data_IF_142958168449
#
_entry.id   IF_142958168449
#
_cell.length_a   1.000
_cell.length_b   1.000
_cell.length_c   1.000
_cell.angle_alpha   90.00
_cell.angle_beta   90.00
_cell.angle_gamma   90.00
#
_symmetry.space_group_name_H-M   'P 1'
#
loop_
_entity.id
_entity.type
_entity.pdbx_description
1 polymer ?
#
# COMPACT_ATOMS: atom_id res chain seq x y z
N UNK A 1 6.79 51.96 -24.68
CA UNK A 1 5.55 51.11 -25.26
C UNK A 1 6.54 49.83 -24.81
N UNK A 2 6.44 49.32 -23.48
CA UNK A 2 6.80 48.01 -22.43
C UNK A 2 5.78 46.90 -23.44
N UNK A 3 6.33 45.61 -23.79
CA UNK A 3 5.37 44.49 -23.85
C UNK A 3 6.27 43.69 -23.21
N UNK A 4 5.08 43.34 -22.04
CA UNK A 4 5.67 42.34 -21.43
C UNK A 4 5.06 40.98 -21.32
N UNK A 5 6.34 40.27 -21.90
CA UNK A 5 6.48 38.96 -22.44
C UNK A 5 6.49 38.61 -21.22
N UNK A 6 5.94 37.61 -20.04
CA UNK A 6 5.67 36.84 -19.29
C UNK A 6 5.80 35.24 -19.71
N UNK A 7 7.10 34.77 -19.99
CA UNK A 7 6.87 33.68 -20.52
C UNK A 7 5.75 32.81 -19.41
N UNK A 8 4.84 31.97 -18.53
CA UNK A 8 4.43 31.29 -18.03
C UNK A 8 5.03 29.88 -18.14
N UNK A 9 6.00 28.91 -17.79
CA UNK A 9 6.16 28.12 -17.41
C UNK A 9 5.38 26.82 -16.32
N UNK A 10 4.36 26.72 -17.04
CA UNK A 10 3.30 25.81 -16.64
C UNK A 10 4.12 23.82 -16.38
N UNK A 11 4.80 23.98 -15.56
CA UNK A 11 5.54 23.03 -15.11
C UNK A 11 4.29 21.72 -14.69
N UNK A 12 3.32 21.17 -14.76
CA UNK A 12 2.81 20.43 -14.79
C UNK A 12 3.74 19.25 -14.18
N UNK A 13 3.69 18.49 -12.52
CA UNK A 13 3.84 18.00 -12.14
C UNK A 13 3.33 16.59 -12.33
N UNK A 14 3.20 15.68 -13.26
CA UNK A 14 2.98 14.53 -13.70
C UNK A 14 3.02 13.58 -12.39
N UNK A 15 2.86 13.56 -11.26
CA UNK A 15 2.48 12.44 -10.19
C UNK A 15 2.88 11.22 -11.27
N UNK A 16 3.86 10.34 -10.66
CA UNK A 16 3.41 8.94 -11.47
C UNK A 16 2.17 8.58 -10.64
N UNK A 17 0.98 8.57 -11.22
CA UNK A 17 0.20 7.31 -11.26
C UNK A 17 0.75 6.01 -11.28
N UNK A 18 1.02 5.11 -10.29
CA UNK A 18 1.17 3.33 -10.24
C UNK A 18 -0.52 3.38 -10.46
N UNK A 19 -0.52 2.51 -11.97
CA UNK A 19 -1.35 1.81 -12.15
C UNK A 19 -2.01 0.43 -10.90
N UNK A 20 -3.19 0.48 -10.00
CA UNK A 20 -3.11 -0.43 -9.22
C UNK A 20 -3.12 -1.95 -9.58
N UNK A 21 -2.92 -2.70 -8.87
CA UNK A 21 -2.83 -4.69 -8.99
C UNK A 21 -4.07 -4.87 -9.49
N UNK A 22 -5.15 -4.07 -9.80
CA UNK A 22 -6.34 -4.85 -10.78
C UNK A 22 -6.20 -4.20 -12.03
N UNK A 23 -5.55 -3.39 -12.32
CA UNK A 23 -5.45 -2.68 -13.66
C UNK A 23 -3.93 -3.33 -14.29
N UNK A 24 -2.90 -3.87 -12.96
CA UNK A 24 -1.82 -4.66 -13.68
C UNK A 24 -2.50 -5.93 -14.46
N UNK A 25 -2.83 -6.81 -13.39
CA UNK A 25 -3.79 -7.96 -13.88
C UNK A 25 -5.00 -7.85 -14.61
N UNK A 26 -5.51 -7.08 -15.75
CA UNK A 26 -6.48 -7.11 -16.11
C UNK A 26 -5.71 -6.74 -17.88
N UNK A 27 -5.06 -5.90 -17.64
CA UNK A 27 -3.80 -5.49 -18.88
C UNK A 27 -2.79 -6.87 -19.27
N UNK A 28 -2.64 -7.93 -17.90
CA UNK A 28 -1.72 -9.21 -18.32
C UNK A 28 -2.52 -10.24 -18.61
N UNK A 29 -3.82 -10.17 -18.25
CA UNK A 29 -5.02 -11.23 -18.28
C UNK A 29 -6.55 -10.78 -19.16
N UNK A 30 -6.80 -11.85 -20.39
CA UNK A 30 -7.98 -11.46 -20.92
C UNK A 30 -8.99 -12.00 -20.63
N UNK A 31 -9.45 -12.42 -19.50
CA UNK A 31 -10.04 -13.45 -18.99
C UNK A 31 -10.87 -12.88 -17.85
N UNK A 32 -11.43 -12.61 -16.83
CA UNK A 32 -11.87 -12.48 -15.51
C UNK A 32 -11.34 -13.77 -14.33
N UNK A 33 -11.27 -15.17 -14.85
CA UNK A 33 -10.78 -16.21 -14.13
C UNK A 33 -9.31 -15.92 -13.92
N UNK A 34 -8.63 -15.94 -14.71
CA UNK A 34 -7.19 -15.38 -15.03
C UNK A 34 -6.61 -13.99 -14.43
N UNK A 35 -7.28 -13.46 -14.41
CA UNK A 35 -7.43 -11.74 -13.62
C UNK A 35 -7.50 -12.25 -12.36
N UNK A 36 -8.56 -13.13 -11.73
CA UNK A 36 -8.38 -13.07 -10.39
C UNK A 36 -7.39 -14.37 -9.80
N UNK A 37 -6.83 -15.60 -10.53
CA UNK A 37 -5.82 -15.77 -10.56
C UNK A 37 -4.53 -14.96 -10.18
N UNK A 38 -4.06 -13.89 -11.16
CA UNK A 38 -3.01 -12.90 -10.90
C UNK A 38 -3.18 -12.26 -9.49
N UNK A 39 -4.57 -11.69 -9.34
CA UNK A 39 -4.14 -10.85 -8.02
C UNK A 39 -4.84 -12.33 -6.69
N UNK A 40 -4.88 -13.29 -6.79
CA UNK A 40 -4.87 -14.01 -5.59
C UNK A 40 -3.35 -14.44 -5.77
N UNK A 41 -2.66 -14.92 -6.86
CA UNK A 41 -0.68 -14.86 -6.60
C UNK A 41 0.03 -13.57 -6.01
N UNK A 42 -0.21 -12.04 -6.72
CA UNK A 42 -0.25 -11.19 -6.10
C UNK A 42 -0.15 -10.91 -4.50
N UNK A 43 -1.66 -11.44 -3.89
CA UNK A 43 -2.10 -10.63 -3.01
C UNK A 43 -1.42 -11.71 -1.74
N UNK A 44 -0.94 -13.03 -1.92
CA UNK A 44 -0.38 -13.95 -1.54
C UNK A 44 1.34 -13.14 -1.08
N UNK A 45 1.83 -12.87 -2.18
CA UNK A 45 3.00 -12.48 -2.09
C UNK A 45 3.48 -11.48 -1.25
N UNK A 46 2.47 -10.43 -1.20
CA UNK A 46 2.04 -8.85 -0.62
C UNK A 46 1.72 -9.14 1.41
N UNK A 47 1.08 -10.18 1.21
CA UNK A 47 0.98 -10.54 2.56
C UNK A 47 2.14 -11.15 3.13
N UNK A 48 2.96 -12.02 2.76
CA UNK A 48 4.10 -12.40 3.05
C UNK A 48 5.13 -11.67 3.35
N UNK A 49 5.23 -10.74 2.28
CA UNK A 49 6.40 -9.76 2.53
C UNK A 49 5.99 -8.81 3.35
N UNK A 50 4.85 -8.17 3.66
CA UNK A 50 4.37 -8.00 4.90
C UNK A 50 4.61 -8.17 6.08
N UNK A 51 4.24 -9.65 6.60
CA UNK A 51 4.51 -10.46 7.50
C UNK A 51 6.43 -10.07 7.70
N UNK A 52 7.10 -9.95 7.53
CA UNK A 52 8.68 -10.21 6.48
C UNK A 52 8.87 -8.93 7.46
N UNK A 53 8.45 -7.79 6.98
CA UNK A 53 8.70 -6.41 6.96
C UNK A 53 8.27 -6.18 8.43
N UNK A 54 7.01 -6.22 8.76
CA UNK A 54 6.90 -6.21 10.31
C UNK A 54 7.53 -6.56 11.16
N UNK A 55 7.69 -8.05 10.83
CA UNK A 55 8.57 -8.13 11.84
C UNK A 55 10.47 -8.38 11.71
N UNK A 56 10.43 -7.48 10.54
CA UNK A 56 12.20 -6.83 10.77
C UNK A 56 12.27 -5.41 11.54
N UNK A 57 10.95 -4.74 11.23
CA UNK A 57 10.99 -3.41 11.64
C UNK A 57 10.56 -3.72 13.23
N UNK A 58 9.88 -4.51 13.39
CA UNK A 58 9.97 -4.99 15.38
C UNK A 58 11.33 -5.09 16.04
N UNK A 59 11.94 -5.91 15.17
CA UNK A 59 13.31 -6.11 15.91
C UNK A 59 13.99 -4.51 16.23
N UNK A 60 14.09 -4.22 14.81
CA UNK A 60 15.19 -2.64 15.42
C UNK A 60 13.71 -1.63 16.06
N UNK A 61 13.09 -1.76 16.37
CA UNK A 61 12.36 -1.00 17.23
C UNK A 61 12.63 -1.55 18.39
N UNK A 62 12.89 -2.96 18.85
CA UNK A 62 13.01 -3.72 20.07
C UNK A 62 14.58 -3.04 20.40
N UNK A 63 15.33 -2.99 19.41
CA UNK A 63 16.59 -2.54 19.65
C UNK A 63 16.54 -0.94 19.76
N UNK A 64 16.31 -0.01 19.33
CA UNK A 64 16.08 1.15 20.03
C UNK A 64 15.33 1.47 20.69
N UNK A 65 14.63 0.24 21.38
CA UNK A 65 13.51 0.59 22.51
C UNK A 65 14.87 0.86 23.54
N UNK A 66 15.66 -0.26 23.52
CA UNK A 66 16.98 -1.05 24.22
C UNK A 66 18.08 0.15 24.74
N UNK A 67 18.92 0.95 23.84
CA UNK A 67 19.12 1.89 23.63
C UNK A 67 18.74 2.99 24.65
N UNK A 68 17.55 3.04 23.98
CA UNK A 68 16.55 4.66 24.70
C UNK A 68 16.12 4.10 26.06
N UNK A 69 16.26 3.16 26.77
CA UNK A 69 15.91 2.70 28.12
C UNK A 69 14.32 2.63 28.25
N UNK A 70 13.86 2.46 26.81
CA UNK A 70 12.51 2.47 26.45
C UNK A 70 11.41 3.64 27.03
N UNK A 71 12.27 4.67 26.62
CA UNK A 71 11.57 5.80 26.95
C UNK A 71 10.64 6.09 25.43
N UNK A 72 10.80 6.17 24.52
CA UNK A 72 9.86 5.91 23.22
C UNK A 72 8.58 5.15 23.07
N UNK A 73 9.13 4.00 23.27
CA UNK A 73 7.72 3.00 23.41
C UNK A 73 8.17 2.45 21.65
N UNK A 74 8.94 2.66 21.18
CA UNK A 74 8.48 2.21 19.95
C UNK A 74 8.12 0.99 19.58
N UNK A 75 8.21 0.06 19.68
CA UNK A 75 7.44 -1.55 19.88
C UNK A 75 6.15 -1.31 19.57
N UNK A 76 5.68 -0.94 20.86
CA UNK A 76 4.57 -0.87 21.21
C UNK A 76 3.64 0.59 20.45
N UNK A 77 4.25 0.92 19.60
CA UNK A 77 3.69 2.38 18.65
C UNK A 77 3.86 1.20 17.60
N UNK A 78 4.81 0.94 16.80
CA UNK A 78 4.73 -0.17 15.55
C UNK A 78 3.38 -1.12 15.71
N UNK A 79 3.77 -2.17 17.15
CA UNK A 79 2.32 -2.88 17.46
C UNK A 79 0.82 -2.11 17.33
N UNK A 80 0.57 -1.37 17.92
CA UNK A 80 -0.82 -0.12 17.58
C UNK A 80 -0.90 -0.20 16.12
N UNK A 81 0.22 0.63 15.66
CA UNK A 81 0.00 0.81 14.00
C UNK A 81 -0.36 -0.12 13.21
N UNK A 82 0.25 -1.73 13.33
CA UNK A 82 -0.13 -2.18 12.69
C UNK A 82 -1.29 -3.14 12.80
N UNK A 83 -2.02 -3.27 13.93
CA UNK A 83 -2.95 -3.28 14.60
C UNK A 83 -3.91 -2.51 13.30
N UNK A 84 -3.95 -1.24 13.89
CA UNK A 84 -4.80 -0.14 13.24
C UNK A 84 -4.41 -0.15 11.10
N UNK A 85 -3.90 -0.20 10.58
CA UNK A 85 -3.62 -0.63 9.50
C UNK A 85 -4.55 -1.66 9.13
N UNK A 86 -4.65 -3.33 10.04
CA UNK A 86 -5.38 -4.49 9.43
C UNK A 86 -7.22 -3.38 9.29
N UNK A 87 -7.62 -3.33 10.22
CA UNK A 87 -8.26 -2.91 10.29
C UNK A 87 -8.87 -1.95 9.43
N UNK A 88 -8.11 -0.44 8.94
CA UNK A 88 -8.38 0.11 7.67
C UNK A 88 -8.50 -0.46 6.46
N UNK A 89 -7.60 -1.33 6.37
CA UNK A 89 -7.56 -2.55 5.12
C UNK A 89 -8.51 -3.21 4.65
N UNK A 90 -9.47 -3.82 5.87
CA UNK A 90 -10.07 -4.65 6.26
C UNK A 90 -11.58 -3.56 5.53
N UNK A 91 -11.94 -2.61 5.93
CA UNK A 91 -12.60 -1.65 5.89
C UNK A 91 -12.56 -0.66 5.11
N UNK A 92 -11.59 -0.12 4.49
CA UNK A 92 -11.42 0.44 2.91
C UNK A 92 -11.77 -0.37 1.77
N UNK A 93 -11.10 -1.77 1.86
CA UNK A 93 -11.16 -2.30 0.68
C UNK A 93 -12.72 -3.20 0.58
N UNK A 94 -13.41 -2.82 1.72
CA UNK A 94 -14.88 -3.72 2.09
C UNK A 94 -15.79 -2.35 1.12
N UNK A 95 -15.40 -1.21 1.36
CA UNK A 95 -15.96 -0.20 0.74
C UNK A 95 -15.36 0.25 -0.82
N UNK A 96 -14.89 -0.35 -1.18
CA UNK A 96 -13.87 -0.15 -2.56
C UNK A 96 -15.26 -1.47 -3.40
N UNK A 97 -14.94 -3.03 -2.89
CA UNK A 97 -15.54 -3.57 -3.02
C UNK A 97 -16.89 -3.50 -3.01
N UNK A 98 -18.01 -2.69 -2.52
CA UNK A 98 -18.99 -2.10 -2.32
C UNK A 98 -19.54 -1.25 -3.45
N UNK A 99 -18.30 0.13 -3.84
CA UNK A 99 -18.49 0.34 -4.82
C UNK A 99 -18.37 -0.03 -6.58
N UNK A 100 -18.44 -1.61 -6.33
CA UNK A 100 -18.08 -2.21 -7.56
C UNK A 100 -19.76 -3.13 -7.58
N UNK A 101 -20.47 -2.80 -6.59
CA UNK A 101 -21.48 -3.76 -6.30
C UNK A 101 -21.35 -5.36 -5.84
N UNK A 102 -21.47 -6.16 -7.11
CA UNK A 102 -21.65 -7.62 -6.47
C UNK A 102 -20.85 -8.37 -7.97
N UNK A 103 -20.29 -9.39 -8.02
CA UNK A 103 -19.91 -10.35 -8.61
C UNK A 103 -18.82 -10.02 -8.82
N UNK A 104 -18.33 -10.90 -10.03
CA UNK A 104 -16.37 -10.85 -9.50
C UNK A 104 -15.59 -9.34 -9.72
N UNK A 105 -16.04 -8.87 -10.12
CA UNK A 105 -15.72 -7.11 -10.38
C UNK A 105 -15.40 -6.61 -8.90
N UNK A 106 -16.64 -6.68 -8.39
CA UNK A 106 -16.18 -6.67 -6.83
C UNK A 106 -15.15 -7.60 -5.70
N UNK A 107 -15.32 -8.84 -6.07
CA UNK A 107 -13.92 -9.63 -5.75
C UNK A 107 -12.67 -9.10 -5.94
N UNK A 108 -12.51 -8.72 -7.40
CA UNK A 108 -11.63 -8.43 -7.77
C UNK A 108 -11.13 -6.76 -7.62
N UNK A 109 -12.11 -5.90 -7.23
CA UNK A 109 -11.74 -4.72 -6.44
C UNK A 109 -11.08 -4.50 -5.16
N UNK A 110 -12.16 -5.76 -4.43
CA UNK A 110 -11.20 -6.19 -2.96
C UNK A 110 -9.93 -6.42 -3.17
N UNK A 111 -9.50 -7.25 -3.83
CA UNK A 111 -8.21 -7.89 -3.76
C UNK A 111 -6.98 -6.59 -4.30
N UNK A 112 -7.79 -5.95 -5.11
CA UNK A 112 -6.63 -5.50 -5.59
C UNK A 112 -6.54 -3.96 -4.90
N UNK A 113 -7.57 -3.63 -3.65
CA UNK A 113 -7.31 -2.62 -3.06
C UNK A 113 -6.04 -3.35 -1.87
N UNK A 114 -6.63 -4.58 -1.12
CA UNK A 114 -5.80 -5.27 -0.80
C UNK A 114 -4.03 -5.02 -0.94
N UNK A 115 -3.74 -5.55 -1.81
CA UNK A 115 -2.39 -5.37 -2.37
C UNK A 115 -1.71 -3.99 -2.80
N UNK A 116 -2.55 -2.96 -3.40
CA UNK A 116 -2.10 -1.63 -3.08
C UNK A 116 -1.71 -0.89 -1.93
N UNK A 117 -2.62 -1.09 -1.11
CA UNK A 117 -2.20 -1.16 0.68
C UNK A 117 -1.69 -1.60 1.05
N UNK A 118 -1.52 -2.76 0.63
CA UNK A 118 -0.50 -3.51 0.94
C UNK A 118 1.31 -3.35 0.90
N UNK A 119 1.32 -3.05 -0.60
CA UNK A 119 2.63 -2.66 -1.12
C UNK A 119 2.76 -0.77 -0.58
N UNK A 120 1.81 0.05 -0.26
CA UNK A 120 2.33 1.42 -0.19
C UNK A 120 2.93 1.26 1.65
N UNK A 121 2.07 -0.50 2.23
CA UNK A 121 2.32 0.03 3.51
C UNK A 121 3.72 -0.62 3.52
N UNK A 122 4.16 -1.76 2.62
CA UNK A 122 5.44 -2.09 2.51
C UNK A 122 6.67 -1.14 2.07
N UNK A 123 6.23 -0.07 1.51
CA UNK A 123 6.99 1.31 1.36
C UNK A 123 7.43 2.22 2.62
N UNK A 124 6.53 2.30 3.28
CA UNK A 124 6.75 2.94 5.17
C UNK A 124 7.31 2.36 5.45
N UNK A 125 7.02 0.72 5.51
CA UNK A 125 7.93 0.09 6.87
C UNK A 125 9.25 0.38 6.22
N UNK A 126 9.51 0.10 5.02
CA UNK A 126 11.05 0.09 4.46
C UNK A 126 11.71 1.72 4.55
N UNK A 127 11.22 2.70 4.32
CA UNK A 127 11.46 4.05 4.75
C UNK A 127 12.15 4.06 6.25
N UNK A 128 10.56 3.40 6.92
CA UNK A 128 11.53 4.26 8.93
C UNK A 128 12.46 2.58 9.23
N UNK A 129 12.63 1.67 8.43
CA UNK A 129 13.68 0.50 8.95
C UNK A 129 14.77 0.62 8.77
N UNK A 130 15.73 1.86 8.07
CA UNK A 130 17.03 2.29 7.64
C UNK A 130 17.50 3.47 8.05
N UNK A 131 16.89 3.74 9.23
CA UNK A 131 17.76 5.10 10.14
C UNK A 131 18.51 4.46 11.56
#
# INVERSE_FOLDING_TARGET
MKRMLMLVAALTLAGAVQAGALDDCMRAEAQSPAVSACLQQRQAKAEAALALAEQRTATAMRDLDQVTGNRYRTRLALSQSARAFKVYLDKQCRWVASSYASGNGAAQAQAGCRIDLTEQRLAQLAAHAGN
#
